data_IF_423636404314
#
_entry.id   IF_423636404314
#
_cell.length_a   1.000
_cell.length_b   1.000
_cell.length_c   1.000
_cell.angle_alpha   90.00
_cell.angle_beta   90.00
_cell.angle_gamma   90.00
#
_symmetry.space_group_name_H-M   'P 1'
#
loop_
_entity.id
_entity.type
_entity.pdbx_description
1 polymer ?
#
# COMPACT_ATOMS: atom_id res chain seq x y z
N UNK A 1 -67.12 39.47 -32.35
CA UNK A 1 -65.78 40.23 -32.41
C UNK A 1 -65.09 41.46 -31.68
N UNK A 2 -64.17 41.26 -31.00
CA UNK A 2 -63.48 41.76 -30.62
C UNK A 2 -62.44 41.36 -30.03
N UNK A 3 -60.93 41.91 -30.45
CA UNK A 3 -59.79 40.93 -30.23
C UNK A 3 -59.00 41.93 -29.17
N UNK A 4 -58.62 41.44 -27.77
CA UNK A 4 -57.48 42.04 -27.26
C UNK A 4 -56.20 41.37 -27.03
N UNK A 5 -55.30 41.71 -27.82
CA UNK A 5 -53.99 40.83 -27.47
C UNK A 5 -53.34 41.55 -26.45
N UNK A 6 -52.93 40.61 -25.48
CA UNK A 6 -51.97 41.15 -24.60
C UNK A 6 -51.22 40.06 -24.35
N UNK A 7 -50.12 40.65 -25.17
CA UNK A 7 -48.42 39.92 -25.29
C UNK A 7 -47.85 40.66 -24.01
N UNK A 8 -46.72 40.06 -23.44
CA UNK A 8 -45.57 40.21 -22.86
C UNK A 8 -45.80 39.56 -21.07
N UNK A 9 -45.06 39.47 -20.84
CA UNK A 9 -43.59 38.90 -20.50
C UNK A 9 -43.11 37.75 -20.21
N UNK A 10 -42.38 36.98 -21.03
CA UNK A 10 -41.44 36.05 -20.61
C UNK A 10 -40.38 35.91 -19.43
N UNK A 11 -40.64 35.92 -18.35
CA UNK A 11 -39.83 35.97 -17.00
C UNK A 11 -39.25 34.46 -17.13
N UNK A 12 -38.24 34.11 -17.65
CA UNK A 12 -37.44 33.18 -17.89
C UNK A 12 -37.06 33.40 -16.01
N UNK A 13 -37.41 32.08 -15.02
CA UNK A 13 -36.40 32.00 -14.44
C UNK A 13 -35.50 31.22 -14.26
N UNK A 14 -34.58 31.84 -14.88
CA UNK A 14 -33.02 31.80 -14.51
C UNK A 14 -33.14 30.74 -13.19
N UNK A 15 -32.54 29.27 -13.39
CA UNK A 15 -32.09 28.66 -12.17
C UNK A 15 -30.88 29.28 -12.01
N UNK A 16 -30.96 29.83 -10.66
CA UNK A 16 -30.02 30.73 -10.16
C UNK A 16 -28.88 29.21 -10.03
N UNK A 17 -28.10 29.94 -10.38
CA UNK A 17 -26.75 28.18 -10.69
C UNK A 17 -26.35 27.73 -9.42
N UNK A 18 -26.98 26.33 -9.02
CA UNK A 18 -26.39 25.81 -7.86
C UNK A 18 -24.66 26.14 -8.31
N UNK A 19 -24.14 27.01 -8.23
CA UNK A 19 -22.55 27.09 -8.10
C UNK A 19 -21.64 27.73 -6.89
N UNK A 20 -22.00 27.23 -5.71
CA UNK A 20 -21.66 27.72 -4.74
C UNK A 20 -21.29 26.45 -3.39
N UNK A 21 -21.70 25.30 -4.00
CA UNK A 21 -21.66 24.28 -2.86
C UNK A 21 -20.36 23.34 -3.33
N UNK A 22 -20.04 23.14 -4.70
CA UNK A 22 -18.70 22.72 -5.34
C UNK A 22 -17.27 23.18 -4.93
N UNK A 23 -17.12 24.01 -4.38
CA UNK A 23 -15.60 24.83 -3.76
C UNK A 23 -15.60 24.09 -2.80
N UNK A 24 -16.23 23.67 -1.72
CA UNK A 24 -16.11 23.72 -0.59
C UNK A 24 -16.35 22.38 -0.15
N UNK A 25 -17.10 21.32 -0.59
CA UNK A 25 -16.97 20.33 -0.54
C UNK A 25 -16.05 19.74 -1.01
N UNK A 26 -15.04 19.93 -2.27
CA UNK A 26 -13.83 19.41 -2.98
C UNK A 26 -13.14 18.70 -1.47
N UNK A 27 -12.74 19.49 -0.69
CA UNK A 27 -11.28 19.54 0.34
C UNK A 27 -12.36 18.50 0.89
N UNK A 28 -13.57 18.44 1.29
CA UNK A 28 -13.64 17.46 2.42
C UNK A 28 -13.74 16.20 1.57
N UNK A 29 -14.30 16.23 0.53
CA UNK A 29 -14.73 14.76 0.12
C UNK A 29 -12.87 14.35 0.03
N UNK A 30 -11.88 14.91 -0.42
CA UNK A 30 -10.62 14.61 -1.08
C UNK A 30 -9.95 13.81 0.62
N UNK A 31 -10.29 15.06 1.65
CA UNK A 31 -9.41 14.30 2.78
C UNK A 31 -10.65 13.51 3.50
N UNK A 32 -11.85 12.88 3.21
CA UNK A 32 -12.19 11.85 3.52
C UNK A 32 -11.70 10.54 2.95
N UNK A 33 -11.43 10.48 1.34
CA UNK A 33 -10.58 10.00 0.61
C UNK A 33 -9.14 9.06 1.19
N UNK A 34 -8.50 10.55 1.38
CA UNK A 34 -6.96 10.18 1.42
C UNK A 34 -6.87 9.69 3.21
N UNK A 35 -8.07 9.86 4.53
CA UNK A 35 -7.95 8.75 5.46
C UNK A 35 -8.50 7.56 5.10
N UNK A 36 -9.41 7.51 3.95
CA UNK A 36 -9.55 5.85 3.68
C UNK A 36 -8.15 5.04 3.37
N UNK A 37 -7.73 5.85 2.44
CA UNK A 37 -6.10 5.24 1.92
C UNK A 37 -5.25 5.23 2.90
N UNK A 38 -5.01 5.88 4.12
CA UNK A 38 -4.05 5.88 4.93
C UNK A 38 -4.84 4.69 5.79
N UNK A 39 -6.09 4.62 6.33
CA UNK A 39 -6.26 3.29 6.55
C UNK A 39 -6.45 1.92 6.10
N UNK A 40 -6.68 2.16 4.77
CA UNK A 40 -5.68 0.76 4.07
C UNK A 40 -4.54 0.43 4.14
N UNK A 41 -3.78 1.53 3.64
CA UNK A 41 -2.30 1.03 3.44
C UNK A 41 -1.50 0.43 5.21
N UNK A 42 -1.89 1.14 6.51
CA UNK A 42 -2.25 0.93 7.43
C UNK A 42 -2.64 -0.84 7.89
N UNK A 43 -3.51 -1.04 7.22
CA UNK A 43 -3.74 -2.33 7.39
C UNK A 43 -3.20 -3.36 6.26
N UNK A 44 -2.86 -2.95 5.01
CA UNK A 44 -1.78 -3.37 4.66
C UNK A 44 -0.31 -3.93 4.63
N UNK A 45 0.29 -2.95 5.46
CA UNK A 45 1.54 -2.84 6.02
C UNK A 45 1.46 -4.52 7.09
N UNK A 46 0.28 -4.07 7.95
CA UNK A 46 0.35 -5.29 8.83
C UNK A 46 0.03 -6.71 8.35
N UNK A 47 -1.31 -6.77 7.55
CA UNK A 47 -1.05 -7.91 6.76
C UNK A 47 0.51 -8.56 6.09
N UNK A 48 1.02 -7.60 5.74
CA UNK A 48 2.10 -8.30 4.83
C UNK A 48 3.31 -8.66 6.09
N UNK A 49 3.11 -7.70 7.13
CA UNK A 49 4.61 -7.98 7.67
C UNK A 49 4.07 -9.28 8.65
N UNK A 50 2.87 -9.79 8.80
CA UNK A 50 2.17 -10.89 9.28
C UNK A 50 2.45 -12.27 8.56
N UNK A 51 2.42 -11.67 6.86
CA UNK A 51 2.31 -12.84 5.88
C UNK A 51 4.27 -13.04 5.97
N UNK A 52 4.96 -11.90 6.33
CA UNK A 52 6.55 -11.95 6.60
C UNK A 52 7.42 -13.37 7.69
N UNK A 53 6.02 -13.81 8.42
CA UNK A 53 6.29 -14.84 9.17
C UNK A 53 6.85 -16.09 8.67
N UNK A 54 5.29 -16.50 7.91
CA UNK A 54 5.22 -17.83 7.16
C UNK A 54 6.75 -17.82 5.80
N UNK A 55 6.41 -17.06 5.27
CA UNK A 55 8.02 -16.76 4.06
C UNK A 55 9.19 -17.35 4.89
N UNK A 56 9.72 -17.21 5.88
CA UNK A 56 10.67 -16.78 7.08
C UNK A 56 10.84 -18.49 7.16
N UNK A 57 9.38 -19.06 7.91
CA UNK A 57 9.07 -20.55 8.19
C UNK A 57 9.81 -21.18 7.24
N UNK A 58 9.00 -20.90 6.03
CA UNK A 58 9.14 -21.72 4.69
C UNK A 58 10.79 -21.90 4.10
N UNK A 59 11.63 -20.48 4.29
CA UNK A 59 12.98 -20.47 3.86
C UNK A 59 13.77 -21.26 5.11
N UNK A 60 13.30 -21.13 6.32
CA UNK A 60 13.84 -22.33 7.37
C UNK A 60 13.86 -24.02 7.17
N UNK A 61 12.62 -24.48 6.57
CA UNK A 61 12.82 -25.83 6.07
C UNK A 61 12.74 -25.90 4.50
N UNK A 62 12.61 -25.17 4.02
CA UNK A 62 13.99 -25.66 2.72
C UNK A 62 15.30 -25.74 3.00
N UNK A 63 15.93 -24.88 3.56
CA UNK A 63 17.58 -24.80 4.17
C UNK A 63 17.59 -26.40 5.07
N UNK A 64 16.22 -26.42 5.99
CA UNK A 64 16.36 -27.77 6.61
C UNK A 64 16.50 -29.25 5.99
N UNK A 65 15.87 -28.78 4.65
CA UNK A 65 15.42 -30.09 3.68
C UNK A 65 16.80 -30.36 2.72
N UNK A 66 17.19 -29.24 2.48
CA UNK A 66 18.89 -29.57 1.54
C UNK A 66 19.96 -29.41 2.68
N UNK A 67 19.44 -29.89 3.88
CA UNK A 67 20.50 -30.22 4.56
C UNK A 67 20.79 -31.39 4.64
N UNK A 68 19.16 -32.18 4.86
CA UNK A 68 18.77 -33.61 5.49
C UNK A 68 19.39 -34.04 4.11
N UNK A 69 18.97 -33.82 3.06
CA UNK A 69 19.62 -34.37 1.78
C UNK A 69 21.13 -34.26 1.93
N UNK A 70 21.86 -33.86 1.61
CA UNK A 70 23.25 -33.91 2.32
C UNK A 70 23.87 -34.37 2.88
N UNK A 71 23.55 -34.81 4.26
CA UNK A 71 24.04 -35.33 5.02
C UNK A 71 23.45 -37.03 4.88
N UNK A 72 22.21 -37.18 4.13
CA UNK A 72 22.03 -38.66 4.11
C UNK A 72 22.37 -39.57 2.32
N UNK A 73 22.68 -38.49 1.97
CA UNK A 73 23.49 -38.69 0.49
C UNK A 73 24.69 -39.37 0.84
N UNK A 74 25.62 -39.92 -0.08
CA UNK A 74 26.57 -40.41 -0.41
C UNK A 74 28.13 -39.15 -0.32
N UNK A 75 29.41 -39.52 -0.22
CA UNK A 75 30.13 -38.83 -0.19
C UNK A 75 31.52 -38.19 1.16
N UNK A 76 32.27 -38.51 0.91
CA UNK A 76 33.35 -37.84 1.88
C UNK A 76 32.88 -36.77 3.18
N UNK A 77 33.47 -37.19 4.54
CA UNK A 77 32.80 -35.80 5.45
C UNK A 77 33.34 -34.59 4.79
N UNK A 78 34.64 -34.19 4.17
CA UNK A 78 34.94 -33.15 3.65
C UNK A 78 33.91 -32.66 2.51
N UNK A 79 33.79 -33.37 2.06
CA UNK A 79 32.39 -32.69 0.82
C UNK A 79 31.17 -32.34 1.02
N UNK A 80 30.83 -33.20 2.33
CA UNK A 80 29.32 -32.83 2.96
C UNK A 80 30.02 -31.98 4.04
N UNK A 81 30.72 -31.33 4.25
CA UNK A 81 30.71 -30.03 5.36
C UNK A 81 30.92 -29.19 4.51
N UNK A 82 31.67 -29.57 2.96
CA UNK A 82 31.57 -28.03 2.66
C UNK A 82 30.42 -27.94 1.62
N UNK A 83 29.63 -28.32 1.63
CA UNK A 83 28.29 -28.67 0.80
C UNK A 83 27.04 -28.13 2.09
N UNK A 84 27.32 -28.32 3.20
CA UNK A 84 26.46 -28.23 4.11
C UNK A 84 26.92 -26.60 4.34
N UNK A 85 27.83 -25.86 4.41
CA UNK A 85 28.59 -24.49 4.74
C UNK A 85 28.07 -24.37 3.06
N UNK A 86 28.00 -24.07 1.90
CA UNK A 86 27.59 -23.53 1.16
C UNK A 86 26.23 -23.24 1.13
N UNK A 87 25.62 -24.63 1.58
CA UNK A 87 23.79 -24.08 1.33
C UNK A 87 23.47 -23.15 2.86
N UNK A 88 24.29 -23.35 3.70
CA UNK A 88 24.13 -22.00 4.70
C UNK A 88 24.69 -20.56 4.74
N UNK A 89 25.59 -20.20 3.79
CA UNK A 89 26.09 -19.02 3.19
C UNK A 89 24.93 -19.12 1.96
N UNK A 90 24.05 -19.21 1.27
CA UNK A 90 22.68 -19.25 0.53
C UNK A 90 21.58 -18.93 0.92
N UNK A 91 21.74 -19.67 2.03
CA UNK A 91 20.03 -19.47 2.83
C UNK A 91 20.58 -17.88 3.73
N UNK A 92 21.61 -17.96 4.02
CA UNK A 92 22.41 -16.70 5.07
C UNK A 92 21.70 -15.17 4.09
N UNK A 93 21.93 -15.26 3.18
CA UNK A 93 22.06 -13.85 1.98
C UNK A 93 20.67 -14.16 1.48
N UNK A 94 19.85 -14.96 1.36
CA UNK A 94 18.26 -15.41 0.95
C UNK A 94 17.48 -14.41 2.43
N UNK A 95 17.98 -14.96 3.64
CA UNK A 95 17.47 -13.89 4.56
C UNK A 95 17.75 -12.91 4.86
N UNK A 96 19.03 -12.47 4.12
CA UNK A 96 19.22 -10.68 4.12
C UNK A 96 18.29 -10.39 3.00
N UNK A 97 18.74 -10.48 1.84
CA UNK A 97 17.71 -9.46 0.99
C UNK A 97 16.49 -9.93 1.43
N UNK A 98 15.59 -11.11 1.89
CA UNK A 98 14.35 -11.22 2.31
C UNK A 98 14.26 -9.84 3.41
N UNK A 99 14.88 -9.66 4.11
CA UNK A 99 15.16 -8.59 5.59
C UNK A 99 15.13 -7.75 4.87
N UNK A 100 16.12 -7.27 3.83
CA UNK A 100 16.10 -5.67 3.48
C UNK A 100 14.98 -5.18 2.16
N UNK A 101 14.29 -6.31 1.44
CA UNK A 101 13.03 -5.80 0.61
C UNK A 101 11.83 -5.36 1.59
N UNK A 102 11.98 -6.23 2.56
CA UNK A 102 10.53 -5.74 3.51
C UNK A 102 11.04 -4.38 4.57
N UNK A 103 12.27 -4.11 4.63
CA UNK A 103 12.80 -2.95 5.11
C UNK A 103 12.62 -1.61 4.44
N UNK A 104 13.03 -2.09 2.74
CA UNK A 104 12.53 -0.93 2.05
C UNK A 104 10.96 -0.66 1.86
N UNK A 105 10.09 -1.74 1.99
CA UNK A 105 9.18 -1.36 1.80
C UNK A 105 8.34 -0.69 2.26
N UNK A 106 8.61 -1.23 3.68
CA UNK A 106 7.83 -0.68 4.92
C UNK A 106 8.39 1.12 5.37
N UNK A 107 9.69 0.97 5.05
CA UNK A 107 10.02 2.81 4.85
C UNK A 107 9.54 3.31 3.28
N UNK A 108 9.18 2.75 2.34
CA UNK A 108 8.40 3.43 1.62
C UNK A 108 7.30 3.33 1.97
N UNK A 109 6.46 2.75 2.69
CA UNK A 109 4.74 2.44 2.84
C UNK A 109 4.75 4.10 4.16
N UNK A 110 6.06 3.79 5.26
CA UNK A 110 5.60 4.74 5.77
C UNK A 110 5.53 6.24 5.53
N UNK A 111 7.16 6.42 4.29
CA UNK A 111 6.69 7.74 3.37
C UNK A 111 5.73 8.35 2.57
N UNK A 112 4.75 7.27 2.01
CA UNK A 112 3.88 7.61 1.88
C UNK A 112 2.60 7.78 2.46
N UNK A 113 2.49 6.92 3.54
CA UNK A 113 1.27 7.52 4.54
C UNK A 113 2.03 8.71 5.38
N UNK A 114 3.06 9.24 5.67
CA UNK A 114 3.21 10.67 5.55
C UNK A 114 2.98 11.59 4.77
N UNK A 115 3.27 11.53 3.61
CA UNK A 115 2.65 12.18 2.66
C UNK A 115 1.45 12.36 2.77
N UNK A 116 0.65 11.69 2.49
CA UNK A 116 -0.85 11.89 2.83
C UNK A 116 -1.52 12.69 3.88
N UNK A 117 -0.74 12.04 4.90
CA UNK A 117 -1.06 12.91 6.42
C UNK A 117 -0.55 14.05 6.02
N UNK A 118 0.41 14.52 5.82
CA UNK A 118 0.91 15.93 5.22
C UNK A 118 -0.05 16.66 3.96
N UNK A 119 -0.98 15.95 3.03
CA UNK A 119 -1.66 16.14 2.19
C UNK A 119 -2.96 16.91 2.79
N UNK A 120 -3.60 16.24 3.44
CA UNK A 120 -4.68 16.03 4.45
C UNK A 120 -4.47 17.59 5.43
N UNK A 121 -3.43 17.92 5.80
CA UNK A 121 -2.48 18.86 6.82
C UNK A 121 -3.70 20.05 5.78
N UNK A 122 -2.42 20.16 4.84
CA UNK A 122 -2.45 21.00 3.89
C UNK A 122 -3.99 21.57 3.07
N UNK A 123 -4.68 20.47 3.38
CA UNK A 123 -6.11 20.91 2.32
C UNK A 123 -7.22 21.18 3.69
N UNK A 124 -6.92 21.10 4.88
CA UNK A 124 -7.20 21.69 5.89
C UNK A 124 -7.03 23.12 6.18
N UNK A 125 -5.74 23.79 5.85
CA UNK A 125 -5.35 24.99 6.50
C UNK A 125 -5.62 25.81 5.09
N UNK A 126 -5.94 25.14 3.84
CA UNK A 126 -6.39 26.18 2.60
C UNK A 126 -8.48 26.52 2.79
N UNK A 127 -8.74 27.08 2.89
CA UNK A 127 -10.22 27.72 2.72
C UNK A 127 -10.56 27.33 1.83
#
# INVERSE_FOLDING_TARGET
MRKMMMVVTLALAAPAAFGAETAAQKPVAQIQTLRSEVKRDEADLTAKWKAAGPERKALRQQQGAELAKIRAGEGTRGDKKAACQAVRRKYAQLFKETREKRRIERRRLREDAKSKKNQILRLRETP
#
